data_IF_925039824085
#
_entry.id   IF_925039824085
#
_cell.length_a   1.000
_cell.length_b   1.000
_cell.length_c   1.000
_cell.angle_alpha   90.00
_cell.angle_beta   90.00
_cell.angle_gamma   90.00
#
_symmetry.space_group_name_H-M   'P 1'
#
loop_
_entity.id
_entity.type
_entity.pdbx_description
1 polymer ?
#
# COMPACT_ATOMS: atom_id res chain seq x y z
N UNK A 1 85.98 7.85 -50.60
CA UNK A 1 84.81 7.29 -49.82
C UNK A 1 83.85 7.79 -48.75
N UNK A 2 83.07 8.37 -49.23
CA UNK A 2 82.41 9.13 -48.18
C UNK A 2 81.38 8.11 -47.41
N UNK A 3 81.42 8.63 -46.10
CA UNK A 3 80.36 8.33 -44.65
C UNK A 3 78.86 9.40 -45.41
N UNK A 4 77.57 8.25 -45.15
CA UNK A 4 76.42 8.83 -44.82
C UNK A 4 76.02 8.66 -43.58
N UNK A 5 76.29 9.80 -42.94
CA UNK A 5 75.09 10.05 -41.86
C UNK A 5 73.71 9.85 -41.77
N UNK A 6 73.17 9.09 -41.21
CA UNK A 6 71.50 9.32 -41.25
C UNK A 6 70.78 9.87 -40.37
N UNK A 7 70.22 10.93 -40.27
CA UNK A 7 69.80 11.50 -38.98
C UNK A 7 68.45 11.18 -38.91
N UNK A 8 68.06 10.48 -37.34
CA UNK A 8 66.66 9.73 -36.65
C UNK A 8 65.92 11.17 -36.27
N UNK A 9 64.93 11.87 -36.82
CA UNK A 9 63.71 12.40 -36.43
C UNK A 9 63.19 11.41 -35.56
N UNK A 10 63.75 12.23 -34.08
CA UNK A 10 62.48 12.02 -32.83
C UNK A 10 60.99 12.44 -33.18
N UNK A 11 59.94 12.18 -33.74
CA UNK A 11 58.78 12.61 -33.20
C UNK A 11 58.52 12.71 -31.89
N UNK A 12 58.21 13.24 -30.98
CA UNK A 12 57.65 13.34 -29.96
C UNK A 12 56.31 13.87 -30.04
N UNK A 13 55.35 12.66 -30.20
CA UNK A 13 53.85 12.82 -29.94
C UNK A 13 53.36 13.04 -28.87
N UNK A 14 53.20 14.32 -28.50
CA UNK A 14 52.32 14.80 -27.34
C UNK A 14 50.48 14.04 -27.24
N UNK A 15 50.49 12.77 -26.66
CA UNK A 15 49.00 12.02 -26.45
C UNK A 15 48.53 12.86 -25.23
N UNK A 16 47.78 13.76 -25.77
CA UNK A 16 46.75 14.68 -24.57
C UNK A 16 45.63 13.58 -24.22
N UNK A 17 45.96 12.97 -23.27
CA UNK A 17 44.69 12.09 -22.20
C UNK A 17 43.54 13.09 -21.97
N UNK A 18 42.33 13.16 -22.59
CA UNK A 18 41.51 13.64 -22.63
C UNK A 18 40.45 12.99 -21.45
N UNK A 19 40.95 12.83 -20.21
CA UNK A 19 39.95 12.10 -19.29
C UNK A 19 38.40 12.66 -19.25
N UNK A 20 37.21 12.15 -20.17
CA UNK A 20 36.28 12.38 -19.99
C UNK A 20 35.85 11.41 -18.37
N UNK A 21 35.72 12.84 -17.50
CA UNK A 21 34.90 12.54 -16.45
C UNK A 21 33.14 12.56 -16.74
N UNK A 22 32.92 10.96 -16.89
CA UNK A 22 31.86 10.74 -16.93
C UNK A 22 31.08 11.08 -15.81
N UNK A 23 30.92 11.85 -15.40
CA UNK A 23 29.38 12.46 -14.58
C UNK A 23 28.51 11.54 -15.01
N UNK A 24 28.59 11.14 -13.54
CA UNK A 24 27.35 9.93 -13.09
C UNK A 24 26.18 10.79 -13.24
N UNK A 25 24.87 10.06 -13.31
CA UNK A 25 24.00 11.07 -14.08
C UNK A 25 23.68 11.19 -12.23
N UNK A 26 23.49 13.01 -11.95
CA UNK A 26 23.03 12.76 -10.50
C UNK A 26 22.06 12.28 -10.32
N UNK A 27 22.01 10.87 -9.70
CA UNK A 27 20.64 10.25 -8.66
C UNK A 27 19.92 11.44 -8.07
N UNK A 28 18.85 11.37 -8.49
CA UNK A 28 18.09 12.17 -7.51
C UNK A 28 18.24 11.58 -6.46
N UNK A 29 18.37 12.77 -5.55
CA UNK A 29 18.38 12.16 -3.61
C UNK A 29 16.97 12.29 -3.32
N UNK A 30 17.14 10.83 -3.58
CA UNK A 30 15.76 10.01 -2.79
C UNK A 30 15.47 10.38 -1.39
N UNK A 31 14.24 10.77 -0.80
CA UNK A 31 14.00 11.14 0.63
C UNK A 31 14.99 10.37 1.51
N UNK A 32 15.44 10.97 2.73
CA UNK A 32 16.30 10.38 3.39
C UNK A 32 15.10 10.33 4.91
N UNK A 33 15.01 9.24 5.86
CA UNK A 33 14.45 9.30 6.84
C UNK A 33 15.35 8.89 8.17
N UNK A 34 14.81 8.75 9.13
CA UNK A 34 15.19 8.33 10.46
C UNK A 34 14.78 6.89 10.65
N UNK A 35 13.48 6.67 10.12
CA UNK A 35 12.82 5.82 9.94
C UNK A 35 13.47 4.41 9.79
N UNK A 36 13.79 3.28 10.47
CA UNK A 36 14.18 2.13 9.90
C UNK A 36 13.92 1.56 8.74
N UNK A 37 12.33 0.74 8.89
CA UNK A 37 11.42 0.85 7.82
C UNK A 37 10.14 2.01 7.44
N UNK A 38 9.83 1.90 6.27
CA UNK A 38 8.70 3.24 5.82
C UNK A 38 8.53 2.76 4.82
N UNK A 39 6.96 2.61 4.27
CA UNK A 39 6.15 3.08 3.01
C UNK A 39 5.64 4.36 3.47
N UNK A 40 5.51 5.02 2.09
CA UNK A 40 4.51 5.67 1.57
C UNK A 40 3.80 5.55 0.32
N UNK A 41 2.81 5.19 0.65
CA UNK A 41 1.95 4.80 -0.90
C UNK A 41 0.78 6.01 -1.15
N UNK A 42 0.72 5.98 -2.67
CA UNK A 42 -0.81 7.35 -2.51
C UNK A 42 -1.87 6.04 -3.15
N UNK A 43 -3.14 6.53 -2.23
CA UNK A 43 -4.03 5.90 -1.76
C UNK A 43 -5.11 5.46 -3.04
N UNK A 44 -4.83 6.23 -4.22
CA UNK A 44 -5.94 6.97 -5.02
C UNK A 44 -5.52 5.59 -6.55
N UNK A 45 -4.45 5.62 -6.90
CA UNK A 45 -3.20 5.07 -7.80
C UNK A 45 -2.25 3.63 -7.42
N UNK A 46 -2.30 3.34 -5.98
CA UNK A 46 -1.62 2.65 -5.24
C UNK A 46 -0.27 2.59 -5.46
N UNK A 47 0.30 3.50 -6.08
CA UNK A 47 1.44 3.34 -6.43
C UNK A 47 2.46 4.12 -5.34
N UNK A 48 3.75 3.01 -5.23
CA UNK A 48 4.36 3.17 -3.85
C UNK A 48 5.19 4.32 -4.35
N UNK A 49 5.66 5.60 -3.26
CA UNK A 49 6.14 6.85 -3.65
C UNK A 49 7.78 6.70 -3.03
N UNK A 50 7.83 6.17 -1.78
CA UNK A 50 8.98 5.58 -1.02
C UNK A 50 8.64 5.00 -0.28
N UNK A 51 9.95 3.61 0.05
CA UNK A 51 10.15 2.55 0.59
C UNK A 51 11.34 2.65 1.23
N UNK A 52 11.41 1.58 2.31
CA UNK A 52 12.71 1.32 2.92
C UNK A 52 12.66 0.12 3.60
N UNK A 53 12.96 -0.93 3.31
CA UNK A 53 12.74 -2.15 4.01
C UNK A 53 11.40 -2.42 4.09
N UNK A 54 10.19 -2.26 3.69
CA UNK A 54 8.73 -2.35 3.78
C UNK A 54 8.63 -3.61 4.10
N UNK A 55 8.85 -4.38 3.59
CA UNK A 55 8.36 -6.13 3.79
C UNK A 55 9.72 -7.01 5.03
N UNK A 56 10.69 -5.88 6.23
CA UNK A 56 10.94 -6.44 6.57
C UNK A 56 10.00 -6.22 7.94
N UNK A 57 10.02 -7.60 9.22
CA UNK A 57 9.20 -7.38 10.51
C UNK A 57 9.37 -6.90 11.11
N UNK A 58 8.53 -5.89 11.49
CA UNK A 58 8.80 -4.72 12.78
C UNK A 58 7.31 -5.07 13.24
N UNK A 59 7.81 -4.94 15.21
CA UNK A 59 6.84 -5.13 16.48
C UNK A 59 5.67 -3.70 16.14
N UNK A 60 4.97 -4.21 15.87
CA UNK A 60 3.60 -3.25 15.92
C UNK A 60 3.41 -2.59 16.72
N UNK A 61 3.05 -2.52 18.17
CA UNK A 61 3.06 -2.20 19.11
C UNK A 61 1.57 -1.77 19.09
N UNK A 62 1.29 -0.86 19.34
CA UNK A 62 -0.40 -0.10 19.16
C UNK A 62 -0.82 0.28 18.19
N UNK A 63 0.10 0.30 17.18
CA UNK A 63 -0.37 0.14 15.34
C UNK A 63 -1.09 -0.71 15.16
N UNK A 64 -0.89 -2.36 16.12
CA UNK A 64 -1.70 -3.28 15.68
C UNK A 64 -3.45 -2.97 15.80
N UNK A 65 -3.89 -2.09 16.77
CA UNK A 65 -5.45 -1.83 17.31
C UNK A 65 -5.88 -1.53 15.75
N UNK A 66 -5.38 -0.91 14.24
CA UNK A 66 -5.96 -1.10 13.67
C UNK A 66 -6.67 -2.16 13.27
N UNK A 67 -5.70 -3.35 13.11
CA UNK A 67 -6.50 -4.64 12.93
C UNK A 67 -7.79 -5.18 13.96
N UNK A 68 -7.55 -4.51 15.32
CA UNK A 68 -8.73 -4.29 15.98
C UNK A 68 -10.17 -3.63 15.34
N UNK A 69 -9.73 -2.60 15.38
CA UNK A 69 -10.63 -1.31 14.46
C UNK A 69 -11.19 -2.31 13.39
N UNK A 70 -10.77 -2.76 12.46
CA UNK A 70 -10.40 -3.25 11.07
C UNK A 70 -12.13 -4.30 11.42
N UNK A 71 -11.58 -5.51 12.27
CA UNK A 71 -12.91 -6.49 12.68
C UNK A 71 -13.92 -5.96 13.19
N UNK A 72 -13.60 -4.83 14.72
CA UNK A 72 -15.02 -4.45 14.77
C UNK A 72 -15.59 -3.67 13.70
N UNK A 73 -15.40 -2.87 12.79
CA UNK A 73 -15.56 -2.11 11.64
C UNK A 73 -16.51 -3.02 10.41
N UNK A 74 -15.78 -3.93 10.20
CA UNK A 74 -16.42 -5.66 9.47
C UNK A 74 -17.51 -5.88 10.55
N UNK A 75 -17.80 -6.32 11.81
CA UNK A 75 -18.83 -6.78 12.14
C UNK A 75 -20.35 -5.90 12.72
N UNK A 76 -19.73 -4.20 12.49
CA UNK A 76 -20.77 -3.45 12.61
C UNK A 76 -21.17 -2.96 11.10
N UNK A 77 -20.14 -2.90 10.14
CA UNK A 77 -20.92 -2.90 8.44
C UNK A 77 -21.75 -4.30 8.16
N UNK A 78 -21.69 -5.92 8.73
CA UNK A 78 -22.22 -7.01 8.48
C UNK A 78 -23.85 -6.88 9.38
N UNK A 79 -23.93 -5.69 10.00
CA UNK A 79 -24.88 -5.47 11.25
C UNK A 79 -24.81 -6.41 12.23
N UNK A 80 -23.91 -7.19 12.06
CA UNK A 80 -23.72 -8.07 13.45
C UNK A 80 -23.33 -7.75 14.86
N UNK A 81 -22.78 -6.49 14.90
CA UNK A 81 -22.63 -5.62 16.05
C UNK A 81 -23.67 -4.21 15.53
N UNK A 82 -23.65 -3.38 17.02
CA UNK A 82 -24.32 -2.03 17.11
C UNK A 82 -23.31 -0.89 17.62
N UNK A 83 -23.17 0.24 17.01
CA UNK A 83 -22.48 1.19 18.07
C UNK A 83 -23.16 1.41 19.84
N UNK A 84 -24.69 1.12 19.34
CA UNK A 84 -25.56 0.87 20.79
C UNK A 84 -25.24 0.08 21.40
N UNK A 85 -24.32 -1.55 21.34
CA UNK A 85 -24.36 -2.33 21.89
C UNK A 85 -23.38 -2.09 23.10
N UNK A 86 -23.49 -2.78 23.81
CA UNK A 86 -22.67 -2.82 25.55
C UNK A 86 -22.11 -3.71 25.85
N UNK A 87 -20.58 -3.78 25.57
CA UNK A 87 -20.06 -4.92 26.66
C UNK A 87 -19.63 -4.79 28.00
N UNK A 88 -19.45 -5.74 28.45
CA UNK A 88 -19.23 -5.43 29.82
C UNK A 88 -17.44 -5.97 29.96
N UNK A 89 -16.89 -4.68 31.02
CA UNK A 89 -15.64 -4.82 31.06
C UNK A 89 -14.88 -6.02 31.95
N UNK A 90 -14.70 -7.19 31.76
CA UNK A 90 -13.89 -8.55 32.44
C UNK A 90 -12.94 -7.80 33.32
N UNK A 91 -12.40 -8.79 34.52
CA UNK A 91 -11.64 -8.20 35.24
C UNK A 91 -9.82 -8.46 34.31
N UNK A 92 -10.02 -9.34 33.36
CA UNK A 92 -8.74 -9.26 32.48
C UNK A 92 -8.49 -8.35 31.86
N UNK A 93 -9.64 -7.26 31.42
CA UNK A 93 -9.63 -6.26 30.39
C UNK A 93 -8.93 -5.30 31.48
N UNK A 94 -9.65 -4.91 32.48
CA UNK A 94 -9.57 -4.32 33.54
C UNK A 94 -8.08 -4.15 34.27
N UNK A 95 -7.56 -5.39 34.50
CA UNK A 95 -6.50 -5.74 35.23
C UNK A 95 -5.11 -5.76 33.90
N UNK A 96 -5.07 -6.50 33.02
CA UNK A 96 -3.95 -6.26 32.22
C UNK A 96 -3.73 -5.30 30.71
N UNK A 97 -4.83 -4.89 30.57
CA UNK A 97 -5.16 -3.71 29.84
C UNK A 97 -5.60 -2.00 30.51
N UNK A 98 -5.31 -2.35 31.93
CA UNK A 98 -6.16 -0.91 32.25
C UNK A 98 -4.62 -0.37 32.96
N UNK A 99 -4.91 0.77 33.99
CA UNK A 99 -3.85 1.53 34.50
C UNK A 99 -3.30 0.73 35.67
N UNK A 100 -2.78 -0.36 36.06
CA UNK A 100 -2.08 -1.36 36.64
C UNK A 100 -1.45 -2.05 35.68
N UNK A 101 -1.36 -2.35 34.23
CA UNK A 101 -0.32 -2.63 33.60
C UNK A 101 -0.01 -1.52 32.94
N UNK A 102 0.77 -0.91 33.51
CA UNK A 102 1.23 0.41 33.31
C UNK A 102 1.05 0.65 31.48
N UNK A 103 0.35 0.59 30.78
CA UNK A 103 0.11 1.10 29.15
C UNK A 103 -1.08 2.56 29.07
N UNK A 104 -1.37 2.45 28.16
CA UNK A 104 -2.27 3.32 27.89
C UNK A 104 -3.19 2.51 28.30
N UNK A 105 -4.57 3.12 28.70
CA UNK A 105 -5.75 3.10 29.13
C UNK A 105 -6.89 3.89 28.85
N UNK A 106 -8.13 3.51 28.85
CA UNK A 106 -9.32 4.19 28.61
C UNK A 106 -10.14 4.32 30.00
N UNK A 107 -9.06 3.96 31.06
CA UNK A 107 -9.88 3.86 32.52
C UNK A 107 -11.03 3.33 32.76
N UNK A 108 -11.38 2.03 32.53
CA UNK A 108 -12.46 1.80 32.53
C UNK A 108 -12.83 0.67 33.82
N UNK A 109 -13.48 0.84 34.38
CA UNK A 109 -14.51 0.11 35.46
C UNK A 109 -14.30 -1.80 35.57
N UNK A 110 -13.87 -2.06 36.06
CA UNK A 110 -14.63 -3.71 36.35
C UNK A 110 -15.82 -4.09 36.32
N UNK A 111 -16.47 -4.75 35.56
CA UNK A 111 -18.01 -5.31 35.67
C UNK A 111 -18.62 -3.52 35.22
N UNK A 112 -18.13 -2.91 34.17
CA UNK A 112 -18.74 -1.71 33.89
C UNK A 112 -19.53 -2.40 32.77
N UNK A 113 -21.08 -1.44 32.03
CA UNK A 113 -21.01 -2.09 30.92
C UNK A 113 -20.82 -0.47 29.81
N UNK A 114 -20.04 -0.61 28.63
CA UNK A 114 -19.58 0.48 28.06
C UNK A 114 -20.31 -0.03 26.51
N UNK A 115 -20.63 1.36 25.56
CA UNK A 115 -20.94 1.08 24.07
C UNK A 115 -19.73 0.74 23.61
N UNK A 116 -20.51 0.12 22.34
CA UNK A 116 -18.91 -0.36 21.47
C UNK A 116 -18.45 1.35 20.64
N UNK A 117 -19.01 2.41 20.68
CA UNK A 117 -18.81 3.40 19.81
C UNK A 117 -17.91 4.37 20.95
N UNK A 118 -18.13 4.03 22.52
CA UNK A 118 -17.17 4.24 23.14
C UNK A 118 -15.68 3.78 23.09
N UNK A 119 -16.14 2.41 23.01
CA UNK A 119 -14.80 1.29 23.54
C UNK A 119 -14.04 1.76 21.53
N UNK A 120 -14.77 1.65 20.62
CA UNK A 120 -13.76 2.36 19.55
C UNK A 120 -12.98 3.46 19.53
N UNK A 121 -13.81 4.70 20.02
CA UNK A 121 -12.90 5.77 20.78
C UNK A 121 -11.68 5.85 21.69
N UNK A 122 -11.88 5.25 22.78
CA UNK A 122 -10.90 4.33 23.68
C UNK A 122 -9.88 3.60 22.83
N UNK A 123 -10.13 3.23 22.02
CA UNK A 123 -9.26 2.13 21.32
C UNK A 123 -8.54 3.01 20.21
N UNK A 124 -8.77 4.11 20.06
CA UNK A 124 -7.98 4.43 19.13
C UNK A 124 -7.69 6.21 19.33
N UNK A 125 -8.60 6.85 20.04
CA UNK A 125 -7.91 8.37 20.76
C UNK A 125 -7.26 7.85 21.81
N UNK A 126 -7.90 7.29 22.64
CA UNK A 126 -7.00 6.97 23.89
C UNK A 126 -5.77 5.92 23.78
N UNK A 127 -5.90 5.06 23.19
CA UNK A 127 -4.90 3.70 22.82
C UNK A 127 -5.07 2.33 24.04
N UNK A 128 -6.17 2.97 24.44
CA UNK A 128 -6.80 2.00 25.85
C UNK A 128 -6.71 0.48 25.38
N UNK A 129 -5.74 -0.29 25.66
CA UNK A 129 -5.42 -1.64 25.64
C UNK A 129 -6.75 -2.07 26.65
N UNK A 130 -7.64 -1.80 27.78
CA UNK A 130 -8.84 -2.04 27.98
C UNK A 130 -9.63 -2.31 27.26
N UNK A 131 -10.05 -1.36 26.21
CA UNK A 131 -11.03 -0.97 25.35
C UNK A 131 -10.66 -2.11 24.26
N UNK A 132 -9.32 -2.02 23.80
CA UNK A 132 -9.00 -3.66 23.32
C UNK A 132 -9.41 -4.81 23.25
N UNK A 133 -9.33 -5.36 24.92
CA UNK A 133 -9.41 -6.39 24.82
C UNK A 133 -10.95 -6.71 25.62
N UNK A 134 -11.95 -5.48 26.28
CA UNK A 134 -13.02 -5.59 26.15
C UNK A 134 -14.02 -5.60 24.82
N UNK A 135 -13.49 -4.98 23.36
CA UNK A 135 -13.72 -5.25 22.31
C UNK A 135 -13.68 -6.63 21.81
N UNK A 136 -12.44 -7.01 22.05
CA UNK A 136 -11.83 -8.55 21.57
C UNK A 136 -12.93 -9.50 22.29
N UNK A 137 -12.79 -9.12 23.69
CA UNK A 137 -14.02 -10.53 24.18
C UNK A 137 -15.19 -10.28 23.58
N UNK A 138 -15.98 -8.67 23.95
CA UNK A 138 -17.09 -9.21 23.48
C UNK A 138 -17.65 -9.64 21.50
N UNK A 139 -16.93 -9.01 21.16
CA UNK A 139 -16.91 -9.96 19.87
C UNK A 139 -16.91 -10.84 19.39
N UNK A 140 -15.72 -11.46 20.00
CA UNK A 140 -15.48 -12.99 19.91
C UNK A 140 -15.42 -14.19 21.09
N UNK A 141 -16.07 -13.48 22.44
CA UNK A 141 -16.26 -14.45 23.75
C UNK A 141 -15.06 -14.68 24.54
N UNK A 142 -13.58 -14.40 23.64
CA UNK A 142 -12.48 -14.67 24.54
C UNK A 142 -11.38 -13.69 23.85
N UNK A 143 -10.53 -13.47 24.28
CA UNK A 143 -9.47 -13.01 23.39
C UNK A 143 -8.48 -13.53 22.49
N UNK A 144 -8.16 -14.78 22.94
CA UNK A 144 -7.90 -15.90 21.77
C UNK A 144 -8.67 -16.17 20.69
N UNK A 145 -9.84 -16.37 20.85
CA UNK A 145 -10.93 -16.37 19.83
C UNK A 145 -10.46 -15.34 18.53
N UNK A 146 -10.82 -13.81 19.34
CA UNK A 146 -10.53 -12.65 18.60
C UNK A 146 -9.29 -12.74 18.04
N UNK A 147 -8.28 -13.39 18.55
CA UNK A 147 -6.53 -13.25 17.50
C UNK A 147 -7.10 -14.19 16.66
N UNK A 148 -7.58 -15.50 17.09
CA UNK A 148 -7.60 -15.91 15.53
C UNK A 148 -8.59 -15.49 14.51
N UNK A 149 -9.98 -14.81 14.75
CA UNK A 149 -10.00 -14.14 13.91
C UNK A 149 -9.34 -13.09 13.24
N UNK A 150 -8.49 -12.15 13.82
CA UNK A 150 -7.29 -11.22 13.26
C UNK A 150 -6.76 -12.15 12.50
N UNK A 151 -6.21 -13.33 12.51
CA UNK A 151 -5.17 -13.37 11.73
C UNK A 151 -6.09 -14.43 10.19
N UNK A 152 -7.16 -14.97 10.45
CA UNK A 152 -8.24 -15.04 9.65
C UNK A 152 -8.07 -14.30 8.92
N UNK A 153 -8.72 -12.88 9.48
CA UNK A 153 -9.22 -11.85 8.30
C UNK A 153 -7.12 -11.21 7.67
N UNK A 154 -6.76 -11.14 8.52
CA UNK A 154 -5.35 -10.68 7.69
C UNK A 154 -4.65 -11.11 6.70
N UNK A 155 -5.02 -12.79 6.98
CA UNK A 155 -4.99 -13.27 5.66
C UNK A 155 -5.70 -13.53 4.51
N UNK A 156 -7.09 -13.17 4.62
CA UNK A 156 -8.57 -12.10 3.23
C UNK A 156 -8.21 -11.11 2.97
N UNK A 157 -7.39 -10.30 3.54
CA UNK A 157 -7.36 -9.26 3.53
C UNK A 157 -5.44 -8.74 2.77
N UNK A 158 -4.85 -10.23 2.51
CA UNK A 158 -3.52 -10.65 1.91
C UNK A 158 -2.48 -9.92 2.43
N UNK A 159 -2.77 -9.71 4.16
CA UNK A 159 -1.78 -9.49 5.00
C UNK A 159 -0.68 -10.56 5.35
N UNK A 160 0.00 -10.95 4.11
CA UNK A 160 0.55 -12.45 4.05
C UNK A 160 1.78 -12.55 4.62
N UNK A 161 2.24 -11.55 5.63
CA UNK A 161 3.85 -11.38 6.27
C UNK A 161 3.29 -10.80 7.78
N UNK A 162 2.35 -10.53 7.99
CA UNK A 162 1.85 -10.30 8.98
C UNK A 162 1.16 -11.30 10.06
N UNK A 163 1.46 -11.28 11.32
CA UNK A 163 1.01 -12.11 12.26
C UNK A 163 0.46 -11.71 13.96
N UNK A 164 -1.08 -11.79 13.96
CA UNK A 164 -1.40 -11.16 15.25
C UNK A 164 -1.32 -12.33 16.75
N UNK A 165 -0.71 -11.74 17.55
CA UNK A 165 -0.64 -12.66 18.65
C UNK A 165 -1.48 -11.82 19.75
N UNK A 166 -2.17 -10.78 19.99
CA UNK A 166 -3.41 -9.88 20.52
C UNK A 166 -3.60 -8.56 19.84
N UNK A 167 -4.76 -7.97 20.76
CA UNK A 167 -5.68 -7.07 20.17
C UNK A 167 -5.04 -5.59 20.09
N UNK A 168 -3.80 -5.45 21.14
CA UNK A 168 -4.18 -4.57 22.21
C UNK A 168 -2.10 -3.72 21.68
N UNK A 169 -1.24 -4.84 21.20
CA UNK A 169 0.04 -4.45 21.06
C UNK A 169 1.08 -5.07 21.79
N UNK A 170 0.73 -5.74 22.55
CA UNK A 170 1.48 -6.26 23.22
C UNK A 170 2.62 -6.84 22.65
N UNK A 171 4.00 -7.26 22.85
CA UNK A 171 5.29 -7.24 22.41
C UNK A 171 5.72 -9.11 22.28
N UNK A 172 5.45 -10.34 21.40
CA UNK A 172 5.43 -11.69 21.58
C UNK A 172 6.05 -11.74 20.07
N UNK A 173 6.11 -13.03 20.42
CA UNK A 173 7.12 -13.87 18.89
C UNK A 173 5.85 -13.86 18.00
N UNK A 174 4.58 -13.80 18.27
CA UNK A 174 3.52 -14.39 17.38
C UNK A 174 3.29 -13.02 16.52
N UNK A 175 3.49 -11.57 17.47
CA UNK A 175 3.10 -10.44 17.15
C UNK A 175 4.07 -9.74 16.06
N UNK A 176 3.75 -9.60 14.88
CA UNK A 176 4.87 -9.23 14.15
C UNK A 176 4.10 -8.58 12.68
N UNK A 177 4.20 -7.33 12.08
CA UNK A 177 4.02 -7.06 10.94
C UNK A 177 4.89 -6.32 10.18
N UNK A 178 4.54 -6.09 8.72
CA UNK A 178 5.27 -5.37 8.13
C UNK A 178 4.87 -3.65 7.49
N UNK A 179 6.04 -2.84 7.10
CA UNK A 179 4.89 -1.44 6.78
C UNK A 179 4.57 -1.51 5.76
N UNK A 180 4.37 -2.57 4.70
CA UNK A 180 3.67 -2.76 3.68
C UNK A 180 2.29 -3.30 3.59
N UNK A 181 2.61 -4.17 4.60
CA UNK A 181 1.15 -4.69 5.10
C UNK A 181 0.08 -4.01 5.89
N UNK A 182 0.95 -3.05 7.04
CA UNK A 182 0.26 -1.91 7.68
C UNK A 182 -0.21 -0.73 6.72
N UNK A 183 0.20 -0.28 5.28
CA UNK A 183 -0.31 0.56 4.76
C UNK A 183 -1.71 -0.12 3.70
N UNK A 184 -1.55 -1.26 3.29
CA UNK A 184 -2.84 -2.29 3.26
C UNK A 184 -3.63 -2.16 3.71
N UNK A 185 -3.96 -2.54 5.12
CA UNK A 185 -5.06 -2.09 5.95
C UNK A 185 -5.48 -0.94 6.11
N UNK A 186 -4.08 0.01 6.48
CA UNK A 186 -4.58 1.23 6.28
C UNK A 186 -5.61 2.00 5.33
N UNK A 187 -5.43 1.60 4.07
CA UNK A 187 -6.11 1.85 2.83
C UNK A 187 -7.16 0.99 2.68
N UNK A 188 -7.47 -0.06 3.59
CA UNK A 188 -8.61 -0.96 3.10
C UNK A 188 -9.50 -0.23 4.29
N UNK A 189 -8.81 0.14 5.24
CA UNK A 189 -10.50 0.82 6.66
C UNK A 189 -10.55 1.97 5.86
N UNK A 190 -9.69 2.97 5.22
CA UNK A 190 -10.28 3.91 4.52
C UNK A 190 -11.43 3.76 3.20
N UNK A 191 -11.11 3.42 2.86
CA UNK A 191 -12.32 2.65 1.72
C UNK A 191 -13.23 1.80 1.90
N UNK A 192 -13.15 0.94 2.78
CA UNK A 192 -14.16 0.00 2.99
C UNK A 192 -14.94 0.47 3.87
N UNK A 193 -14.76 1.33 4.99
CA UNK A 193 -15.32 2.13 6.76
C UNK A 193 -15.02 3.04 6.33
N UNK A 194 -15.61 4.10 5.55
CA UNK A 194 -15.29 5.73 5.47
C UNK A 194 -15.75 5.99 6.65
N UNK A 195 -17.50 5.41 7.46
CA UNK A 195 -18.24 6.36 8.14
C UNK A 195 -17.72 5.74 9.89
N UNK A 196 -16.76 4.67 9.91
CA UNK A 196 -16.10 4.43 11.04
C UNK A 196 -14.41 4.84 11.20
N UNK A 197 -14.18 5.00 9.76
CA UNK A 197 -12.65 5.91 9.79
C UNK A 197 -12.39 7.01 10.57
N UNK A 198 -13.65 7.97 10.12
CA UNK A 198 -13.82 9.01 10.96
C UNK A 198 -13.12 9.47 12.46
N UNK A 199 -13.50 7.89 13.11
CA UNK A 199 -12.87 8.03 14.75
C UNK A 199 -11.48 7.93 15.01
N UNK A 200 -10.47 7.80 13.90
CA UNK A 200 -8.83 7.81 13.86
C UNK A 200 -8.53 9.63 13.70
N UNK A 201 -9.54 10.21 13.55
CA UNK A 201 -9.12 11.72 13.12
C UNK A 201 -9.69 12.35 14.67
N UNK A 202 -10.75 11.80 15.24
CA UNK A 202 -11.25 12.79 16.76
C UNK A 202 -9.39 12.97 17.25
N UNK A 203 -9.23 13.94 17.64
CA UNK A 203 -8.51 14.93 18.40
C UNK A 203 -8.08 14.73 20.18
N UNK A 204 -9.89 14.17 20.58
CA UNK A 204 -9.44 14.05 21.68
C UNK A 204 -10.67 13.56 22.18
N UNK A 205 -10.92 12.74 23.05
CA UNK A 205 -11.67 11.94 23.86
C UNK A 205 -12.24 12.09 25.43
N UNK A 206 -13.20 12.18 25.89
CA UNK A 206 -13.91 12.53 27.76
C UNK A 206 -14.39 11.27 27.71
N UNK A 207 -13.86 10.69 28.36
CA UNK A 207 -14.38 9.42 29.00
C UNK A 207 -14.60 9.57 30.79
N UNK A 208 -15.73 9.30 31.13
CA UNK A 208 -15.71 9.09 32.56
C UNK A 208 -15.13 10.42 33.20
N UNK A 209 -15.47 11.76 32.65
CA UNK A 209 -14.88 12.95 33.31
C UNK A 209 -13.30 13.06 32.98
N UNK A 210 -12.78 11.94 32.44
CA UNK A 210 -11.11 11.92 31.97
C UNK A 210 -10.79 12.39 30.42
N UNK A 211 -10.28 13.66 30.07
CA UNK A 211 -10.06 13.98 28.76
C UNK A 211 -8.67 13.11 28.67
N UNK A 212 -8.79 12.57 27.45
CA UNK A 212 -6.97 12.23 26.55
C UNK A 212 -7.19 13.06 25.13
N UNK A 213 -6.01 13.04 24.75
CA UNK A 213 -6.06 14.05 23.50
C UNK A 213 -5.18 12.45 23.01
N UNK A 214 -5.88 12.38 21.37
CA UNK A 214 -5.28 11.05 20.58
C UNK A 214 -3.86 11.30 20.16
N UNK A 215 -3.13 10.29 20.48
CA UNK A 215 -1.51 10.30 20.57
C UNK A 215 -1.07 10.34 19.44
N UNK A 216 -1.87 10.56 18.51
CA UNK A 216 -1.34 11.01 16.79
C UNK A 216 -0.71 12.41 16.53
N UNK A 217 -0.06 13.04 17.23
CA UNK A 217 0.16 14.60 17.31
C UNK A 217 -0.21 15.15 15.81
N UNK A 218 0.19 14.09 14.66
CA UNK A 218 0.11 14.93 13.10
C UNK A 218 -1.39 15.24 13.03
N UNK A 219 -2.63 15.52 13.64
CA UNK A 219 -4.00 15.21 13.52
C UNK A 219 -3.81 16.99 14.13
N UNK A 220 -3.00 17.77 14.70
CA UNK A 220 -2.59 19.39 15.29
C UNK A 220 -2.23 19.72 14.61
N UNK A 221 -0.92 19.17 13.36
CA UNK A 221 -0.27 20.08 12.60
C UNK A 221 -0.76 21.09 11.24
N UNK A 222 -1.92 20.79 11.13
CA UNK A 222 -2.48 21.67 9.71
C UNK A 222 -2.02 20.98 8.80
N UNK A 223 -1.18 19.67 8.41
CA UNK A 223 -0.73 19.14 7.36
C UNK A 223 -1.68 18.30 7.01
N UNK A 224 -3.20 18.25 6.63
CA UNK A 224 -4.17 17.27 5.58
C UNK A 224 -4.44 16.12 6.55
N UNK A 225 -3.57 15.50 7.68
CA UNK A 225 -4.01 14.28 8.42
C UNK A 225 -4.94 13.87 9.27
N UNK A 226 -5.88 12.87 8.53
CA UNK A 226 -6.64 12.71 9.00
C UNK A 226 -7.25 11.05 10.14
N UNK A 227 -5.90 10.69 10.29
CA UNK A 227 -5.67 9.09 10.79
C UNK A 227 -4.09 9.06 11.28
N UNK A 228 -3.95 7.91 11.35
CA UNK A 228 -4.64 6.61 12.35
C UNK A 228 -4.03 6.52 13.50
N UNK A 229 -2.77 6.03 13.79
CA UNK A 229 -2.27 5.28 14.72
C UNK A 229 -1.13 5.51 15.12
N UNK A 230 -0.58 5.74 16.41
CA UNK A 230 1.18 5.61 16.77
C UNK A 230 1.08 4.31 17.68
N UNK A 231 2.32 4.10 17.47
CA UNK A 231 3.30 2.42 18.76
C UNK A 231 4.29 3.28 19.12
N UNK A 232 4.37 2.94 19.96
CA UNK A 232 5.51 2.76 21.43
C UNK A 232 5.93 1.37 21.48
N UNK A 233 6.67 0.85 21.06
CA UNK A 233 7.59 -0.48 21.53
C UNK A 233 8.13 -0.35 22.91
N UNK A 234 9.53 -0.05 22.83
CA UNK A 234 10.48 0.25 23.95
C UNK A 234 11.82 0.93 23.33
N UNK A 235 12.38 1.59 23.87
CA UNK A 235 13.94 2.00 23.31
C UNK A 235 14.40 1.42 22.26
N UNK A 236 14.33 0.32 22.28
CA UNK A 236 15.42 -0.47 21.17
C UNK A 236 14.08 -1.14 20.33
N UNK A 237 12.98 -0.86 20.10
CA UNK A 237 12.71 -1.14 19.00
C UNK A 237 11.70 0.53 18.31
N UNK A 238 11.69 0.98 19.04
CA UNK A 238 11.53 2.49 18.53
C UNK A 238 10.16 2.72 18.49
N UNK A 239 9.70 3.80 17.66
CA UNK A 239 8.62 4.82 17.92
C UNK A 239 7.76 4.33 16.46
N UNK A 240 7.12 3.90 16.34
CA UNK A 240 5.51 3.50 14.61
C UNK A 240 5.24 4.46 14.33
N UNK A 241 3.97 4.64 13.59
CA UNK A 241 3.47 5.44 12.63
C UNK A 241 2.94 4.72 11.98
N UNK A 242 1.23 4.37 11.66
CA UNK A 242 0.79 5.19 10.80
C UNK A 242 -0.31 5.80 10.24
N UNK A 243 -0.26 6.93 9.21
CA UNK A 243 -0.75 7.33 9.29
C UNK A 243 -1.51 8.20 7.64
N UNK A 244 -2.25 8.66 7.39
CA UNK A 244 -3.26 8.74 6.44
C UNK A 244 -3.06 11.13 6.51
N UNK A 245 -2.94 10.92 5.64
CA UNK A 245 -3.41 12.39 4.72
C UNK A 245 -3.84 12.88 3.76
N UNK A 246 -4.63 13.68 3.21
CA UNK A 246 -5.22 14.33 1.83
C UNK A 246 -4.60 16.09 2.17
N UNK A 247 -4.39 16.05 0.60
CA UNK A 247 -3.79 17.64 0.32
C UNK A 247 -4.34 17.39 -1.14
N UNK A 248 -5.56 18.23 -1.16
CA UNK A 248 -5.57 18.97 -2.68
C UNK A 248 -6.64 17.53 -3.54
N UNK A 249 -7.59 17.09 -2.75
CA UNK A 249 -8.06 15.52 -2.87
C UNK A 249 -7.34 14.45 -3.27
N UNK A 250 -5.78 14.61 -3.10
CA UNK A 250 -5.29 13.04 -2.94
C UNK A 250 -4.82 12.78 -1.62
N UNK A 251 -4.85 11.30 -1.60
CA UNK A 251 -4.90 11.04 -0.30
C UNK A 251 -3.05 9.78 -0.34
N UNK A 252 -2.43 10.43 1.12
CA UNK A 252 -1.17 9.84 1.19
C UNK A 252 -1.01 8.60 1.99
N UNK A 253 -0.84 7.28 1.91
CA UNK A 253 -0.89 6.28 3.34
C UNK A 253 0.53 6.39 3.90
N UNK A 254 1.01 6.59 5.32
CA UNK A 254 2.46 6.34 5.67
C UNK A 254 2.49 4.87 6.67
N UNK A 255 3.10 4.06 6.38
CA UNK A 255 3.60 2.66 7.60
C UNK A 255 4.83 3.74 7.65
N UNK A 256 5.21 3.49 9.04
CA UNK A 256 6.95 3.72 9.41
C UNK A 256 7.11 3.47 10.78
N UNK A 257 8.37 2.88 11.07
CA UNK A 257 8.62 2.34 12.65
C UNK A 257 10.51 2.59 12.46
N UNK A 258 10.78 2.59 13.70
CA UNK A 258 12.48 2.58 14.31
C UNK A 258 12.38 3.82 14.13
N UNK A 259 11.90 5.24 14.55
CA UNK A 259 11.93 6.77 14.68
C UNK A 259 12.79 6.00 16.55
N UNK A 260 13.35 7.19 16.87
CA UNK A 260 14.45 7.16 17.86
C UNK A 260 13.27 7.61 19.19
N UNK A 261 12.87 8.63 18.77
CA UNK A 261 11.77 9.65 19.83
C UNK A 261 10.53 9.70 19.26
N UNK A 262 9.85 10.15 19.96
CA UNK A 262 8.20 10.16 19.75
C UNK A 262 8.15 11.75 18.88
N UNK A 263 9.22 12.92 19.12
CA UNK A 263 9.22 13.85 18.20
C UNK A 263 9.64 13.22 16.92
N UNK A 264 11.02 12.80 16.72
CA UNK A 264 11.33 11.86 15.39
C UNK A 264 10.35 11.64 14.49
N UNK A 265 9.40 10.75 15.34
CA UNK A 265 8.41 9.97 14.93
C UNK A 265 7.50 11.08 14.05
N UNK A 266 7.14 12.13 15.41
CA UNK A 266 6.80 13.19 14.33
C UNK A 266 6.99 14.03 12.95
N UNK A 267 8.02 14.35 13.70
CA UNK A 267 8.99 15.47 12.41
C UNK A 267 9.06 14.33 10.94
N UNK A 268 9.84 13.15 11.21
CA UNK A 268 9.95 12.25 10.09
C UNK A 268 8.67 12.11 9.41
N UNK A 269 7.44 11.81 9.81
CA UNK A 269 6.40 11.40 9.40
C UNK A 269 5.51 12.41 8.48
N UNK A 270 5.92 13.75 9.09
CA UNK A 270 5.10 15.48 8.81
C UNK A 270 6.13 15.60 7.17
N UNK A 271 7.71 15.34 7.03
CA UNK A 271 8.59 15.76 6.23
C UNK A 271 8.37 14.38 5.07
N UNK A 272 7.95 13.22 5.43
CA UNK A 272 7.93 12.19 4.29
C UNK A 272 6.65 12.61 3.47
N UNK A 273 5.69 12.15 4.33
CA UNK A 273 4.27 13.20 3.80
C UNK A 273 4.14 14.51 3.07
N UNK A 274 4.49 14.96 3.64
CA UNK A 274 4.62 16.27 2.74
C UNK A 274 5.44 16.33 1.42
N UNK A 275 6.77 15.71 1.54
CA UNK A 275 7.59 15.36 0.45
C UNK A 275 6.95 14.39 -0.74
N UNK A 276 6.02 13.42 -0.19
CA UNK A 276 5.09 12.63 -0.99
C UNK A 276 3.97 13.85 -1.91
N UNK A 277 3.69 15.03 -1.12
CA UNK A 277 2.86 15.76 -1.62
C UNK A 277 3.19 16.69 -2.61
N UNK A 278 4.60 17.17 -2.36
CA UNK A 278 5.27 18.02 -3.09
C UNK A 278 6.22 17.46 -4.70
N UNK A 279 6.21 16.60 -3.95
CA UNK A 279 7.25 15.87 -4.91
C UNK A 279 6.82 14.94 -6.48
N UNK A 280 5.62 14.39 -6.27
CA UNK A 280 4.80 13.76 -7.31
C UNK A 280 3.26 14.68 -7.30
N UNK A 281 3.50 14.22 -8.96
CA UNK A 281 2.09 14.81 -9.47
C UNK A 281 1.61 13.84 -10.74
N UNK A 282 0.05 14.09 -10.26
CA UNK A 282 -0.12 12.68 -11.34
C UNK A 282 -0.39 14.13 -12.78
N UNK A 283 -0.08 12.65 -13.53
CA UNK A 283 -0.10 12.92 -14.90
C UNK A 283 -1.50 11.98 -15.85
N UNK A 284 -2.44 12.47 -16.38
CA UNK A 284 -3.25 12.24 -16.85
C UNK A 284 -2.66 10.84 -18.40
N UNK A 285 -3.03 10.00 -18.60
CA UNK A 285 -2.20 9.55 -19.82
C UNK A 285 -3.66 8.60 -20.70
N UNK A 286 -4.55 8.46 -20.03
CA UNK A 286 -5.55 8.10 -20.93
C UNK A 286 -7.12 8.67 -19.96
N UNK A 287 -7.71 8.78 -21.33
CA UNK A 287 -9.38 8.83 -20.41
C UNK A 287 -10.03 7.89 -20.60
N UNK A 288 -11.35 7.78 -19.70
CA UNK A 288 -12.04 6.78 -19.83
C UNK A 288 -12.69 6.43 -20.99
N UNK A 289 -13.24 4.96 -21.72
CA UNK A 289 -13.05 5.17 -22.74
C UNK A 289 -11.91 4.97 -23.94
N UNK A 290 -10.92 6.01 -23.72
CA UNK A 290 -9.91 6.11 -24.98
C UNK A 290 -9.47 5.00 -25.23
N UNK A 291 -8.92 4.14 -26.42
CA UNK A 291 -8.16 3.24 -26.64
C UNK A 291 -6.91 3.26 -26.09
N UNK A 292 -6.15 2.30 -25.38
CA UNK A 292 -5.12 1.91 -25.01
C UNK A 292 -4.20 1.27 -25.87
N UNK A 293 -4.71 0.38 -26.11
CA UNK A 293 -4.16 -1.06 -26.75
C UNK A 293 -5.17 -1.71 -27.89
N UNK A 294 -4.54 -2.72 -28.43
CA UNK A 294 -5.84 -4.09 -28.63
C UNK A 294 -4.95 -5.47 -28.59
N UNK A 295 -5.91 -5.97 -28.18
CA UNK A 295 -6.21 -8.13 -28.26
C UNK A 295 -6.43 -8.69 -30.04
N UNK A 296 -5.92 -9.67 -29.85
CA UNK A 296 -5.72 -10.14 -31.16
C UNK A 296 -7.17 -11.26 -30.68
N UNK A 297 -7.54 -11.36 -31.81
CA UNK A 297 -9.12 -12.22 -31.57
C UNK A 297 -9.03 -13.14 -32.72
N UNK A 298 -9.26 -14.69 -32.06
CA UNK A 298 -9.31 -15.74 -32.85
C UNK A 298 -11.13 -16.21 -33.12
N UNK A 299 -11.04 -16.82 -34.10
CA UNK A 299 -12.46 -17.03 -35.04
C UNK A 299 -13.45 -16.06 -34.82
N UNK A 300 -13.19 -14.70 -34.67
CA UNK A 300 -14.28 -13.33 -34.73
C UNK A 300 -14.09 -12.66 -36.29
N UNK A 301 -15.30 -11.91 -36.07
CA UNK A 301 -15.22 -11.59 -37.20
C UNK A 301 -14.47 -10.40 -37.89
N UNK A 302 -13.99 -9.60 -36.64
CA UNK A 302 -12.72 -8.93 -36.96
C UNK A 302 -11.58 -9.28 -36.01
N UNK A 303 -10.12 -9.55 -36.79
CA UNK A 303 -8.84 -10.03 -36.24
C UNK A 303 -8.46 -9.30 -34.55
N UNK A 304 -8.78 -8.08 -34.42
CA UNK A 304 -8.89 -7.36 -33.26
C UNK A 304 -9.71 -7.14 -32.47
N UNK A 305 -9.78 -6.22 -31.44
CA UNK A 305 -10.85 -5.81 -30.56
C UNK A 305 -10.06 -4.58 -29.57
N UNK A 306 -10.48 -3.47 -29.98
CA UNK A 306 -9.60 -1.94 -29.05
C UNK A 306 -10.68 -2.40 -27.51
N UNK A 307 -9.09 -2.15 -26.95
CA UNK A 307 -9.10 -2.02 -25.75
C UNK A 307 -8.99 -0.72 -25.01
N UNK A 308 -9.79 -0.60 -23.68
CA UNK A 308 -10.03 1.24 -23.46
C UNK A 308 -10.15 0.63 -21.68
N UNK A 309 -9.92 1.50 -20.64
CA UNK A 309 -9.95 1.77 -19.29
C UNK A 309 -11.67 2.21 -19.50
N UNK A 310 -12.14 1.77 -18.32
CA UNK A 310 -13.46 2.08 -17.77
C UNK A 310 -13.70 3.50 -16.96
N UNK A 311 -11.89 3.78 -16.54
CA UNK A 311 -11.50 5.01 -15.80
C UNK A 311 -11.00 5.93 -16.34
N UNK A 312 -10.45 7.10 -16.07
CA UNK A 312 -9.47 7.65 -16.38
C UNK A 312 -7.95 6.84 -15.87
N UNK A 313 -6.78 6.70 -17.00
CA UNK A 313 -6.06 6.12 -16.55
C UNK A 313 -4.68 7.53 -16.00
N UNK A 314 -4.70 7.32 -14.72
CA UNK A 314 -3.62 8.58 -14.36
C UNK A 314 -2.19 7.75 -13.98
N UNK A 315 -1.20 8.40 -13.97
CA UNK A 315 -0.18 8.03 -13.50
C UNK A 315 0.71 9.01 -12.37
N UNK A 316 1.05 8.77 -11.22
CA UNK A 316 1.45 9.38 -10.13
C UNK A 316 3.23 9.45 -10.52
N UNK A 317 3.71 10.17 -11.10
CA UNK A 317 5.48 10.95 -11.57
C UNK A 317 5.92 11.66 -10.67
N UNK A 318 7.78 11.59 -10.34
CA UNK A 318 8.05 12.64 -9.98
C UNK A 318 7.94 13.49 -10.74
N UNK A 319 7.97 14.97 -10.00
CA UNK A 319 8.03 15.85 -10.67
C UNK A 319 9.80 15.93 -10.82
N UNK A 320 10.47 16.76 -12.32
CA UNK A 320 11.24 16.64 -12.83
C UNK A 320 12.07 15.47 -12.88
N UNK A 321 11.45 14.33 -13.06
CA UNK A 321 12.05 13.19 -13.08
C UNK A 321 11.70 13.29 -14.74
N UNK A 322 13.58 12.94 -15.56
CA UNK A 322 13.84 12.77 -16.79
C UNK A 322 12.94 11.14 -17.44
N UNK A 323 12.63 10.72 -16.17
CA UNK A 323 12.08 8.87 -16.87
C UNK A 323 11.28 8.74 -17.31
N UNK A 324 12.10 8.06 -18.20
CA UNK A 324 10.88 7.64 -19.05
C UNK A 324 9.69 6.89 -18.86
N UNK A 325 7.85 7.39 -19.00
CA UNK A 325 7.16 6.13 -18.78
C UNK A 325 7.48 5.15 -19.75
N UNK A 326 7.31 3.68 -19.61
CA UNK A 326 7.00 2.54 -20.56
C UNK A 326 5.41 2.31 -20.29
N UNK A 327 4.70 1.95 -20.99
CA UNK A 327 3.30 1.50 -20.80
C UNK A 327 3.59 0.31 -21.83
N UNK A 328 2.44 -1.21 -21.21
CA UNK A 328 2.51 -2.74 -22.20
C UNK A 328 0.94 -2.82 -21.74
N UNK A 329 0.39 -3.48 -23.19
CA UNK A 329 -0.78 -4.42 -22.81
C UNK A 329 -0.75 -5.47 -22.59
N UNK A 330 -1.19 -6.26 -21.82
CA UNK A 330 -0.90 -7.77 -21.31
C UNK A 330 -2.45 -8.45 -21.09
N UNK A 331 -2.74 -9.34 -21.79
CA UNK A 331 -3.73 -10.20 -21.93
C UNK A 331 -3.26 -11.40 -22.06
N UNK A 332 -4.39 -12.57 -21.62
CA UNK A 332 -3.90 -13.89 -22.53
C UNK A 332 -4.63 -13.90 -23.77
N UNK A 333 -3.87 -14.20 -24.84
CA UNK A 333 -3.93 -14.27 -26.38
C UNK A 333 -3.85 -15.15 -27.09
N UNK A 334 -4.92 -15.52 -28.21
CA UNK A 334 -5.47 -14.71 -28.67
C UNK A 334 -7.05 -14.80 -27.90
N UNK A 335 -7.57 -14.08 -27.54
CA UNK A 335 -9.14 -13.99 -26.97
C UNK A 335 -10.03 -14.41 -27.91
N UNK A 336 -11.00 -15.43 -27.70
CA UNK A 336 -11.89 -16.28 -28.65
C UNK A 336 -13.22 -15.55 -28.72
N UNK A 337 -13.54 -15.43 -30.31
CA UNK A 337 -14.91 -14.72 -30.20
C UNK A 337 -15.67 -15.78 -30.13
N UNK A 338 -17.30 -15.28 -29.69
CA UNK A 338 -17.38 -13.90 -29.42
C UNK A 338 -17.03 -13.33 -28.05
N UNK A 339 -17.03 -12.16 -28.71
CA UNK A 339 -16.79 -10.61 -27.58
C UNK A 339 -17.57 -10.17 -27.39
N UNK A 340 -18.00 -9.77 -26.17
CA UNK A 340 -19.16 -8.39 -25.67
C UNK A 340 -18.09 -7.59 -25.21
N UNK A 341 -19.07 -6.60 -25.67
CA UNK A 341 -18.40 -4.67 -25.47
C UNK A 341 -18.83 -4.86 -23.78
N UNK A 342 -17.47 -4.11 -22.99
CA UNK A 342 -17.36 -4.20 -21.42
C UNK A 342 -16.46 -5.41 -20.93
N UNK A 343 -16.58 -6.37 -21.53
CA UNK A 343 -15.72 -7.67 -21.25
C UNK A 343 -13.95 -7.56 -20.98
N UNK A 344 -13.98 -8.03 -19.65
CA UNK A 344 -12.46 -7.70 -19.21
C UNK A 344 -11.76 -8.99 -19.84
N UNK A 345 -10.82 -8.41 -20.72
CA UNK A 345 -9.90 -8.69 -22.06
C UNK A 345 -8.43 -9.06 -21.18
N UNK A 346 -7.38 -7.79 -20.59
CA UNK A 346 -6.87 -7.61 -19.89
C UNK A 346 -6.04 -6.50 -19.08
N UNK A 347 -5.14 -6.21 -18.89
CA UNK A 347 -5.08 -5.06 -17.91
C UNK A 347 -3.63 -4.56 -18.88
N UNK A 348 -3.73 -2.83 -18.68
CA UNK A 348 -2.26 -2.11 -19.40
C UNK A 348 -1.48 -2.02 -17.77
N UNK A 349 -0.18 -2.12 -17.92
CA UNK A 349 1.03 -1.70 -17.13
C UNK A 349 1.97 -0.86 -17.40
N UNK A 350 1.83 0.41 -16.61
CA UNK A 350 2.66 1.19 -16.78
C UNK A 350 3.81 1.03 -15.93
N UNK A 351 5.51 1.18 -16.03
CA UNK A 351 6.33 1.11 -15.93
C UNK A 351 7.32 2.13 -15.88
N UNK A 352 7.97 2.58 -14.70
CA UNK A 352 8.78 3.58 -14.60
C UNK A 352 10.17 2.77 -14.12
N UNK A 353 11.05 2.69 -15.45
CA UNK A 353 12.02 1.78 -15.08
C UNK A 353 11.82 -0.02 -15.14
N UNK A 354 12.37 -0.22 -13.67
CA UNK A 354 11.81 -1.95 -13.44
C UNK A 354 10.53 -1.72 -12.93
N UNK A 355 9.73 -0.29 -12.14
CA UNK A 355 8.79 -0.47 -11.10
C UNK A 355 7.47 -0.22 -12.23
N UNK A 356 6.55 -1.45 -11.73
CA UNK A 356 5.63 -1.14 -12.20
C UNK A 356 4.75 -0.36 -11.32
N UNK A 357 4.35 0.74 -11.50
CA UNK A 357 3.63 2.49 -11.00
C UNK A 357 2.23 2.47 -11.24
N UNK A 358 1.60 1.46 -11.94
CA UNK A 358 0.25 1.76 -12.52
C UNK A 358 -0.01 0.17 -13.24
N UNK A 359 -1.01 -0.50 -12.58
CA UNK A 359 -1.83 -1.81 -13.19
C UNK A 359 -3.32 -1.84 -12.88
N UNK A 360 -4.20 -1.83 -14.36
CA UNK A 360 -5.15 -1.46 -14.37
C UNK A 360 -5.73 -2.64 -15.16
N UNK A 361 -6.61 -2.93 -15.20
CA UNK A 361 -7.62 -3.71 -16.34
C UNK A 361 -8.19 -2.92 -17.18
N UNK A 362 -8.25 -3.46 -18.09
CA UNK A 362 -8.64 -3.18 -19.67
C UNK A 362 -10.22 -3.54 -20.30
N UNK A 363 -11.25 -3.49 -20.81
CA UNK A 363 -11.91 -3.95 -21.31
C UNK A 363 -12.14 -3.79 -22.96
N UNK A 364 -12.74 -4.39 -23.36
CA UNK A 364 -13.51 -4.52 -24.79
C UNK A 364 -14.52 -3.07 -25.53
N UNK A 365 -13.90 -2.67 -26.22
CA UNK A 365 -14.32 -1.14 -26.29
C UNK A 365 -15.42 -1.31 -27.38
N UNK A 366 -15.53 -2.39 -28.06
CA UNK A 366 -16.87 -2.87 -28.89
C UNK A 366 -16.98 -4.43 -28.57
N UNK A 367 -18.09 -4.88 -29.01
CA UNK A 367 -18.59 -6.36 -29.22
C UNK A 367 -17.79 -6.93 -30.79
N UNK A 368 -17.45 -8.46 -30.48
CA UNK A 368 -16.70 -8.75 -31.47
C UNK A 368 -17.81 -9.92 -31.95
N UNK A 369 -18.56 -10.28 -33.01
CA UNK A 369 -19.05 -11.98 -33.19
C UNK A 369 -18.45 -12.70 -33.75
N UNK A 370 -18.82 -14.27 -34.03
CA UNK A 370 -18.12 -15.15 -34.66
C UNK A 370 -17.59 -14.57 -35.95
N UNK A 371 -16.80 -14.97 -36.55
CA UNK A 371 -16.17 -14.54 -38.06
C UNK A 371 -16.91 -16.26 -39.02
N UNK A 372 -17.00 -15.83 -40.05
CA UNK A 372 -17.48 -16.75 -41.17
C UNK A 372 -16.67 -18.19 -41.25
N UNK A 373 -17.09 -19.51 -41.10
CA UNK A 373 -16.41 -20.63 -41.04
C UNK A 373 -14.95 -20.53 -42.14
N UNK A 374 -14.87 -19.94 -43.34
CA UNK A 374 -13.60 -20.06 -43.80
C UNK A 374 -12.30 -18.92 -42.72
N UNK A 375 -12.98 -18.11 -42.27
CA UNK A 375 -11.78 -17.41 -41.68
C UNK A 375 -11.72 -17.78 -40.30
N UNK A 376 -12.60 -18.84 -39.42
CA UNK A 376 -11.91 -19.04 -38.26
C UNK A 376 -11.07 -20.51 -38.78
N UNK A 377 -11.15 -21.37 -39.84
CA UNK A 377 -10.55 -21.89 -40.25
C UNK A 377 -8.64 -21.17 -40.94
N UNK A 378 -9.12 -20.56 -41.31
CA UNK A 378 -7.01 -19.81 -41.84
C UNK A 378 -6.55 -19.75 -39.85
N UNK A 379 -7.77 -19.03 -39.18
CA UNK A 379 -7.09 -18.91 -37.92
C UNK A 379 -6.54 -19.69 -37.15
N UNK A 380 -7.59 -20.77 -37.23
CA UNK A 380 -6.87 -22.24 -36.50
C UNK A 380 -5.73 -22.64 -37.56
N UNK A 381 -5.38 -22.57 -38.52
CA UNK A 381 -3.56 -23.10 -39.83
C UNK A 381 -2.58 -22.26 -39.10
N UNK A 382 -3.00 -21.04 -38.63
CA UNK A 382 -1.82 -19.91 -38.23
C UNK A 382 -1.88 -20.23 -36.62
N UNK A 383 -2.63 -20.27 -35.96
CA UNK A 383 -2.17 -21.02 -34.61
C UNK A 383 -1.51 -22.25 -34.34
N UNK A 384 -2.10 -22.99 -35.19
CA UNK A 384 -1.45 -24.74 -35.70
C UNK A 384 0.09 -24.36 -35.77
N UNK A 385 0.74 -23.32 -37.05
CA UNK A 385 1.55 -23.50 -37.77
C UNK A 385 2.68 -22.17 -36.85
N UNK A 386 1.95 -21.86 -35.75
CA UNK A 386 2.74 -20.30 -35.27
C UNK A 386 3.35 -20.99 -33.76
N UNK A 387 2.43 -21.81 -33.14
CA UNK A 387 2.52 -22.97 -32.15
C UNK A 387 3.55 -24.12 -32.09
N UNK A 388 3.50 -24.41 -33.44
CA UNK A 388 5.12 -25.52 -33.92
C UNK A 388 6.07 -25.19 -34.13
N UNK A 389 6.15 -23.39 -34.76
CA UNK A 389 7.24 -23.08 -34.31
C UNK A 389 7.74 -22.47 -32.78
N UNK A 390 6.94 -22.35 -32.52
CA UNK A 390 7.18 -21.95 -31.01
C UNK A 390 8.00 -23.77 -29.83
N UNK A 391 7.60 -24.78 -30.20
CA UNK A 391 7.91 -25.85 -29.57
C UNK A 391 9.35 -25.81 -30.04
N UNK A 392 9.28 -25.68 -31.50
CA UNK A 392 11.06 -25.72 -32.00
C UNK A 392 11.49 -25.00 -31.90
N UNK A 393 11.49 -23.73 -31.10
CA UNK A 393 12.69 -22.92 -30.65
C UNK A 393 12.90 -22.83 -29.19
N UNK A 394 11.89 -23.13 -28.29
CA UNK A 394 12.19 -23.95 -26.81
C UNK A 394 12.85 -24.99 -26.67
N UNK A 395 12.82 -25.68 -27.70
CA UNK A 395 13.37 -27.11 -27.65
C UNK A 395 15.07 -27.26 -27.84
N UNK A 396 15.69 -26.14 -28.18
CA UNK A 396 16.98 -25.50 -28.67
C UNK A 396 17.65 -24.93 -27.83
N UNK A 397 17.22 -24.96 -26.32
CA UNK A 397 17.82 -24.07 -25.50
C UNK A 397 17.83 -25.00 -24.26
#
# INVERSE_FOLDING_TARGET
MPNKIVGYLLYIGVVAQFLLVAEAPARAQGFQTSFTNAILIDAGSGAVLYEKAPDEFVTPASTVKIMTAELVFHELADGRLKLDDEFVVSEHAWRDGGTRAGGSAMFLQVNSHVRVEDLIRGLVVDSGNDAAITLAEGVAGAEEAFVMRMNKRGSELGLTKSSFGNPWGQAGPDQKVTPRDMARLADHVIKTYPDYYRYFGEKEFLWNKIKQSNRNPLLTMSIGVDGLKTGNIDEKSGFGIVASAVEEGRRLILAAYGARTAKDRAEEARKLLQWGFRNFEEKDLFKAGETVGSAQVYGGAKGSVSLVAEKDVKALLQRGSSEKLSGRVVYEGPVVAPIEAGAKIGRVEIKRGALVVLDMPLVAAESVEEGPLYKRAFDAAYEYAASAIHVRLTKKH
#
